data_IF_800301181535
#
_entry.id   IF_800301181535
#
_cell.length_a   1.000
_cell.length_b   1.000
_cell.length_c   1.000
_cell.angle_alpha   90.00
_cell.angle_beta   90.00
_cell.angle_gamma   90.00
#
_symmetry.space_group_name_H-M   'P 1'
#
loop_
_entity.id
_entity.type
_entity.pdbx_description
1 polymer ?
#
# COMPACT_ATOMS: atom_id res chain seq x y z
N UNK A 1 -7.38 -10.44 7.33
CA UNK A 1 -8.16 -11.67 7.16
C UNK A 1 -7.23 -12.26 6.61
N UNK A 2 -7.82 -14.08 7.11
CA UNK A 2 -7.01 -15.24 6.92
C UNK A 2 -7.58 -15.91 6.01
N UNK A 3 -7.20 -16.37 5.09
CA UNK A 3 -7.90 -16.57 4.04
C UNK A 3 -8.05 -18.13 4.05
N UNK A 4 -9.85 -19.23 3.94
CA UNK A 4 -9.93 -20.04 4.44
C UNK A 4 -9.72 -21.39 3.87
N UNK A 5 -8.35 -21.27 2.70
CA UNK A 5 -8.35 -22.30 1.96
C UNK A 5 -7.13 -22.17 1.05
N UNK A 6 -6.35 -22.97 0.50
CA UNK A 6 -5.21 -22.85 -0.48
C UNK A 6 -5.50 -22.29 -1.41
N UNK A 7 -6.90 -22.74 -2.40
CA UNK A 7 -7.51 -22.54 -3.16
C UNK A 7 -8.00 -20.98 -3.36
N UNK A 8 -8.25 -20.34 -2.10
CA UNK A 8 -8.43 -19.08 -1.90
C UNK A 8 -7.07 -18.05 -2.25
N UNK A 9 -6.14 -18.67 -1.68
CA UNK A 9 -4.89 -17.86 -1.41
C UNK A 9 -5.03 -17.63 -3.63
N UNK A 10 -4.18 -18.51 -3.70
CA UNK A 10 -4.49 -18.92 -5.25
C UNK A 10 -5.65 -18.10 -6.09
N UNK A 11 -6.87 -18.15 -5.46
CA UNK A 11 -7.99 -17.08 -6.46
C UNK A 11 -7.86 -15.71 -6.09
N UNK A 12 -7.50 -15.26 -5.07
CA UNK A 12 -7.07 -13.87 -4.57
C UNK A 12 -5.96 -13.15 -6.09
N UNK A 13 -5.02 -13.84 -5.85
CA UNK A 13 -4.00 -14.03 -6.84
C UNK A 13 -4.51 -13.46 -8.59
N UNK A 14 -5.60 -15.11 -8.95
CA UNK A 14 -5.87 -14.88 -10.52
C UNK A 14 -6.73 -13.85 -10.44
N UNK A 15 -7.67 -13.13 -9.50
CA UNK A 15 -8.73 -12.14 -9.24
C UNK A 15 -8.13 -11.09 -9.61
N UNK A 16 -7.06 -10.43 -8.99
CA UNK A 16 -5.95 -9.57 -8.95
C UNK A 16 -5.70 -9.64 -10.30
N UNK A 17 -5.29 -10.46 -10.81
CA UNK A 17 -4.39 -10.44 -12.47
C UNK A 17 -5.62 -10.48 -13.40
N UNK A 18 -7.05 -10.64 -13.37
CA UNK A 18 -8.25 -10.39 -13.90
C UNK A 18 -8.90 -9.07 -13.89
N UNK A 19 -8.57 -8.35 -12.85
CA UNK A 19 -8.51 -7.19 -12.52
C UNK A 19 -7.52 -6.25 -13.41
N UNK A 20 -6.24 -6.64 -13.87
CA UNK A 20 -4.88 -6.14 -14.05
C UNK A 20 -3.83 -5.58 -13.52
N UNK A 21 -4.26 -6.10 -12.41
CA UNK A 21 -3.03 -5.49 -11.45
C UNK A 21 -2.10 -7.13 -11.56
N UNK A 22 -0.63 -6.11 -11.66
CA UNK A 22 0.31 -7.60 -11.77
C UNK A 22 1.27 -7.86 -10.36
N UNK A 23 0.77 -7.27 -9.30
CA UNK A 23 1.43 -7.42 -7.87
C UNK A 23 0.34 -6.62 -6.95
N UNK A 24 0.71 -7.07 -5.55
CA UNK A 24 0.31 -6.43 -4.51
C UNK A 24 1.21 -6.22 -3.21
N UNK A 25 0.61 -5.55 -2.73
CA UNK A 25 0.97 -5.23 -1.10
C UNK A 25 -0.25 -5.35 0.21
N UNK A 26 -0.04 -6.51 0.58
CA UNK A 26 -0.71 -6.97 1.06
C UNK A 26 -0.76 -6.63 2.78
N UNK A 27 -0.92 -4.84 2.55
CA UNK A 27 -1.54 -3.98 3.85
C UNK A 27 -2.69 -5.11 4.75
N UNK A 28 -2.10 -4.73 6.08
CA UNK A 28 -1.01 -5.22 6.99
C UNK A 28 -0.19 -5.86 7.87
N UNK A 29 0.37 -6.83 6.81
CA UNK A 29 0.32 -8.50 7.69
C UNK A 29 2.25 -8.58 6.73
N UNK A 30 2.50 -9.85 7.66
CA UNK A 30 3.71 -10.36 7.04
C UNK A 30 2.65 -11.84 6.18
N UNK A 31 2.89 -12.06 4.96
CA UNK A 31 2.09 -12.75 4.05
C UNK A 31 2.42 -14.50 4.45
N UNK A 32 1.35 -14.95 4.59
CA UNK A 32 1.05 -16.67 4.42
C UNK A 32 2.52 -16.77 3.79
N UNK A 33 3.59 -17.63 3.64
CA UNK A 33 4.29 -18.44 2.93
C UNK A 33 3.46 -19.20 1.43
N UNK A 34 2.14 -19.54 1.92
CA UNK A 34 1.71 -20.52 0.57
C UNK A 34 1.07 -19.55 -0.16
N UNK A 35 1.04 -18.24 0.06
CA UNK A 35 0.14 -16.91 -0.97
C UNK A 35 2.06 -16.51 -1.38
N UNK A 36 3.39 -16.70 -0.72
CA UNK A 36 4.32 -16.26 -1.91
C UNK A 36 4.57 -17.55 -2.88
N UNK A 37 4.25 -18.53 -1.99
CA UNK A 37 4.23 -19.80 -3.58
C UNK A 37 3.47 -19.68 -4.37
N UNK A 38 2.26 -19.47 -4.33
CA UNK A 38 1.64 -19.14 -5.68
C UNK A 38 1.94 -18.05 -6.19
N UNK A 39 2.32 -16.92 -5.90
CA UNK A 39 2.69 -15.61 -6.13
C UNK A 39 4.02 -15.62 -6.87
N UNK A 40 5.06 -16.58 -6.97
CA UNK A 40 6.30 -17.17 -7.44
C UNK A 40 5.64 -17.90 -8.65
N UNK A 41 4.61 -19.05 -8.56
CA UNK A 41 4.15 -19.62 -9.34
C UNK A 41 3.38 -19.25 -10.61
N UNK A 42 2.78 -18.32 -10.06
CA UNK A 42 1.80 -17.53 -11.10
C UNK A 42 2.49 -16.17 -11.79
N UNK A 43 3.65 -15.89 -11.07
CA UNK A 43 4.23 -14.44 -11.77
C UNK A 43 3.83 -13.36 -11.11
N UNK A 44 3.42 -12.91 -9.98
CA UNK A 44 3.08 -11.93 -9.17
C UNK A 44 3.90 -11.29 -8.33
N UNK A 45 3.95 -10.08 -8.56
CA UNK A 45 4.46 -9.23 -8.02
C UNK A 45 4.19 -9.01 -6.55
N UNK A 46 5.40 -8.94 -5.30
CA UNK A 46 4.55 -8.70 -3.44
C UNK A 46 5.83 -7.75 -3.07
N UNK A 47 5.06 -6.82 -2.77
CA UNK A 47 6.22 -5.89 -1.83
C UNK A 47 5.86 -6.41 -0.84
N UNK A 48 7.23 -6.83 0.29
CA UNK A 48 6.78 -7.73 1.56
C UNK A 48 6.91 -6.58 2.52
N UNK A 49 6.02 -6.91 3.53
CA UNK A 49 5.81 -6.04 4.74
C UNK A 49 5.52 -6.58 6.47
N UNK A 50 5.63 -5.44 7.06
CA UNK A 50 5.42 -5.80 8.43
C UNK A 50 3.46 -5.05 8.92
N UNK A 51 3.60 -5.89 9.80
CA UNK A 51 1.90 -5.54 10.31
C UNK A 51 2.22 -4.97 11.43
N UNK A 52 2.56 -3.45 11.41
CA UNK A 52 2.42 -2.14 12.15
C UNK A 52 1.11 -1.68 12.35
N UNK A 53 0.19 -1.81 11.87
CA UNK A 53 -1.29 -0.97 12.35
C UNK A 53 -1.37 -1.19 13.76
N UNK A 54 -1.45 0.21 14.05
CA UNK A 54 -1.91 0.58 15.74
C UNK A 54 -0.06 0.61 16.74
N UNK A 55 0.71 0.75 15.69
CA UNK A 55 1.87 0.69 16.29
C UNK A 55 1.99 2.63 16.65
N UNK A 56 1.99 3.09 17.99
CA UNK A 56 1.96 4.20 18.33
C UNK A 56 3.27 4.89 19.05
N UNK A 57 4.30 5.32 18.68
CA UNK A 57 5.69 5.72 19.41
C UNK A 57 5.02 6.63 20.46
N UNK A 58 4.70 6.06 21.56
CA UNK A 58 4.83 6.66 22.86
C UNK A 58 5.88 7.13 23.64
N UNK A 59 5.78 8.32 24.14
CA UNK A 59 7.32 8.49 24.63
C UNK A 59 7.07 7.90 25.72
N UNK A 60 8.24 6.76 26.74
CA UNK A 60 8.50 5.81 27.36
C UNK A 60 7.72 6.26 28.68
N UNK A 61 7.75 7.23 28.95
CA UNK A 61 7.01 8.49 29.71
C UNK A 61 5.71 8.16 30.10
N UNK A 62 5.07 7.42 28.65
CA UNK A 62 3.39 7.37 29.18
C UNK A 62 3.37 5.46 29.00
N UNK A 63 3.46 4.82 30.20
CA UNK A 63 3.20 3.21 30.24
C UNK A 63 2.11 2.82 30.00
N UNK A 64 2.03 2.66 28.23
CA UNK A 64 0.36 1.96 28.33
C UNK A 64 0.96 0.45 27.88
N UNK A 65 0.37 -0.10 29.03
CA UNK A 65 0.62 -1.68 28.27
C UNK A 65 -0.23 -2.45 27.59
N UNK A 66 -0.88 -1.75 26.53
CA UNK A 66 -1.60 -2.15 25.50
C UNK A 66 -0.83 -1.77 24.24
N UNK A 67 -0.07 -0.72 24.18
CA UNK A 67 0.75 -0.14 23.22
C UNK A 67 2.15 -0.41 23.27
N UNK A 68 2.90 -1.16 23.81
CA UNK A 68 4.43 -1.59 23.90
C UNK A 68 4.51 -3.06 23.40
N UNK A 69 4.80 -2.69 21.88
CA UNK A 69 5.50 -3.57 21.10
C UNK A 69 7.21 -3.29 21.00
N UNK A 70 7.57 -4.17 22.53
CA UNK A 70 8.95 -3.41 22.43
C UNK A 70 9.97 -3.71 21.49
N UNK A 71 10.39 -2.47 20.68
CA UNK A 71 10.58 -2.41 19.42
C UNK A 71 12.03 -3.63 19.35
N UNK A 72 12.45 -4.31 20.30
CA UNK A 72 13.61 -5.40 19.51
C UNK A 72 12.44 -6.84 19.79
N UNK A 73 11.41 -6.76 19.92
CA UNK A 73 10.30 -7.77 19.21
C UNK A 73 10.45 -7.75 17.98
N UNK A 74 10.03 -6.88 17.86
CA UNK A 74 9.72 -6.17 16.17
C UNK A 74 10.79 -6.32 14.96
N UNK A 75 12.24 -6.12 15.62
CA UNK A 75 13.38 -6.46 15.13
C UNK A 75 13.60 -8.24 15.15
N UNK A 76 13.11 -8.80 15.76
CA UNK A 76 12.73 -10.13 15.77
C UNK A 76 12.20 -10.77 14.73
N UNK A 77 11.08 -10.15 15.17
CA UNK A 77 9.54 -10.61 14.21
C UNK A 77 10.15 -10.41 12.46
N UNK A 78 10.43 -9.41 12.36
CA UNK A 78 10.94 -8.57 11.15
C UNK A 78 12.41 -9.40 10.65
N UNK A 79 13.19 -9.93 11.41
CA UNK A 79 13.86 -10.44 11.27
C UNK A 79 13.94 -12.14 10.56
N UNK A 80 12.99 -13.02 11.05
CA UNK A 80 12.25 -14.48 11.05
C UNK A 80 11.56 -14.22 9.57
N UNK A 81 10.66 -12.59 9.34
CA UNK A 81 9.81 -12.81 8.20
C UNK A 81 10.94 -12.81 6.69
N UNK A 82 12.01 -11.57 6.88
CA UNK A 82 13.05 -11.47 6.37
C UNK A 82 14.18 -12.97 5.77
N UNK A 83 14.12 -13.51 7.00
CA UNK A 83 14.52 -15.01 6.63
C UNK A 83 14.12 -15.48 5.99
N UNK A 84 13.10 -15.43 6.48
CA UNK A 84 11.63 -16.90 5.62
C UNK A 84 11.51 -16.86 4.04
N UNK A 85 11.40 -15.97 4.29
CA UNK A 85 10.64 -15.14 2.78
C UNK A 85 11.57 -14.52 1.62
N UNK A 86 12.74 -14.67 1.68
CA UNK A 86 14.69 -14.31 1.49
C UNK A 86 13.98 -14.91 -0.18
N UNK A 87 13.88 -15.99 -0.33
CA UNK A 87 14.18 -16.96 -1.34
C UNK A 87 12.83 -17.14 -2.44
N UNK A 88 12.09 -15.90 -2.24
CA UNK A 88 11.02 -15.95 -3.39
C UNK A 88 10.92 -14.89 -4.16
N UNK A 89 10.83 -14.82 -5.52
CA UNK A 89 11.78 -14.32 -6.37
C UNK A 89 10.32 -13.10 -6.67
N UNK A 90 8.93 -13.37 -6.18
CA UNK A 90 8.03 -12.92 -6.48
C UNK A 90 8.27 -11.32 -5.38
N UNK A 91 8.59 -11.43 -4.12
CA UNK A 91 9.17 -10.59 -3.33
C UNK A 91 10.44 -9.24 -3.97
N UNK A 92 9.69 -8.08 -4.48
CA UNK A 92 10.27 -7.13 -5.44
C UNK A 92 10.90 -6.08 -4.61
N UNK A 93 10.19 -5.71 -3.12
CA UNK A 93 11.05 -4.82 -2.01
C UNK A 93 10.22 -5.71 -0.61
N UNK A 94 10.77 -4.67 -0.15
CA UNK A 94 10.80 -4.53 1.64
C UNK A 94 9.96 -3.10 2.40
N UNK A 95 8.86 -3.36 3.23
CA UNK A 95 8.53 -2.33 4.09
C UNK A 95 8.03 -3.04 5.06
N UNK A 96 9.06 -2.20 6.33
CA UNK A 96 9.05 -2.58 7.65
C UNK A 96 7.73 -1.60 8.85
N UNK A 97 7.47 -0.47 7.98
CA UNK A 97 6.66 0.10 8.63
C UNK A 97 5.54 1.03 7.30
N UNK A 98 4.54 1.98 8.08
CA UNK A 98 3.72 2.08 7.29
C UNK A 98 2.65 3.18 8.27
N UNK A 99 2.07 4.67 7.45
CA UNK A 99 1.72 5.55 7.77
C UNK A 99 2.11 5.86 9.19
N UNK A 100 3.08 6.53 9.06
CA UNK A 100 3.76 6.55 10.33
C UNK A 100 3.60 8.47 10.15
N UNK A 101 2.65 9.02 11.16
CA UNK A 101 2.14 10.51 11.34
C UNK A 101 2.99 10.94 12.50
N UNK A 102 3.27 12.27 11.89
CA UNK A 102 3.89 13.19 12.86
C UNK A 102 3.07 14.19 13.69
N UNK A 103 2.58 13.75 15.32
CA UNK A 103 1.75 15.36 15.94
C UNK A 103 2.41 15.44 17.40
N UNK A 104 3.41 15.14 17.30
CA UNK A 104 4.19 15.75 18.37
C UNK A 104 5.81 15.47 18.45
N UNK A 105 6.46 16.86 18.90
CA UNK A 105 8.20 17.07 18.78
C UNK A 105 8.62 16.09 19.40
N UNK A 106 8.44 15.75 21.12
CA UNK A 106 8.86 14.77 21.61
C UNK A 106 9.01 12.73 21.22
N UNK A 107 8.21 12.64 20.80
CA UNK A 107 7.98 11.11 20.17
C UNK A 107 8.90 11.19 18.95
N UNK A 108 9.68 12.43 18.24
CA UNK A 108 9.97 12.35 17.08
C UNK A 108 11.50 11.64 16.67
N UNK A 109 12.82 11.19 17.51
CA UNK A 109 13.66 11.10 17.61
C UNK A 109 14.01 9.32 17.69
N UNK A 110 12.91 8.71 18.73
CA UNK A 110 12.65 7.37 18.96
C UNK A 110 11.92 6.75 17.78
N UNK A 111 11.07 7.57 17.01
CA UNK A 111 10.58 7.06 15.69
C UNK A 111 11.93 7.21 14.35
N UNK A 112 12.48 8.28 14.38
CA UNK A 112 13.33 8.52 13.19
C UNK A 112 14.10 7.36 13.60
N UNK A 113 15.03 6.88 15.02
CA UNK A 113 15.97 6.20 14.79
C UNK A 113 15.23 4.74 15.16
N UNK A 114 14.06 4.47 15.16
CA UNK A 114 13.71 2.67 14.79
C UNK A 114 13.44 2.59 13.30
N UNK A 115 12.81 3.71 12.82
CA UNK A 115 12.22 3.99 11.30
C UNK A 115 14.38 3.68 10.57
N UNK A 116 14.76 4.16 10.88
CA UNK A 116 16.22 4.02 10.02
C UNK A 116 17.17 2.81 10.94
N UNK A 117 16.69 2.06 11.67
CA UNK A 117 17.67 0.94 12.23
C UNK A 117 16.69 -0.15 11.79
N UNK A 118 15.72 -0.30 11.46
CA UNK A 118 14.74 -0.72 10.83
C UNK A 118 15.24 -0.96 9.37
N UNK A 119 15.28 0.38 8.54
CA UNK A 119 15.80 0.43 7.37
C UNK A 119 16.83 -0.44 6.86
N UNK A 120 18.07 -0.16 7.64
CA UNK A 120 19.44 -0.73 7.91
C UNK A 120 19.32 -1.72 8.24
N UNK A 121 18.49 -2.64 9.02
CA UNK A 121 18.56 -3.85 9.18
C UNK A 121 18.27 -4.54 8.00
N UNK A 122 16.64 -4.02 7.56
CA UNK A 122 16.46 -4.31 6.48
C UNK A 122 17.31 -4.62 4.78
N UNK A 123 18.11 -3.55 5.23
CA UNK A 123 19.50 -3.50 4.30
C UNK A 123 20.89 -4.55 4.32
N UNK A 124 20.81 -5.35 5.69
CA UNK A 124 21.26 -6.07 6.17
C UNK A 124 21.32 -7.39 5.55
N UNK A 125 19.97 -7.56 5.64
CA UNK A 125 19.20 -8.63 5.70
C UNK A 125 18.73 -9.13 4.23
N UNK A 126 18.32 -8.35 3.60
CA UNK A 126 18.69 -8.03 1.98
C UNK A 126 19.27 -7.36 1.14
N UNK A 127 20.20 -7.44 1.11
CA UNK A 127 21.52 -5.66 0.19
C UNK A 127 20.69 -6.14 -1.30
N UNK A 128 19.88 -6.97 -1.54
CA UNK A 128 19.70 -7.24 -3.28
C UNK A 128 18.43 -6.55 -3.47
N UNK A 129 17.11 -6.35 -2.78
CA UNK A 129 16.58 -5.92 -2.62
C UNK A 129 16.20 -4.36 -2.60
N UNK A 130 15.59 -3.31 -2.66
CA UNK A 130 15.02 -1.89 -2.36
C UNK A 130 14.26 -2.18 -1.78
N UNK A 131 14.11 -0.95 -0.51
CA UNK A 131 13.75 -1.19 1.22
C UNK A 131 13.30 0.34 0.96
N UNK A 132 11.73 0.32 1.28
CA UNK A 132 11.12 1.76 1.52
C UNK A 132 11.15 1.80 3.12
N UNK A 133 12.04 2.77 3.46
CA UNK A 133 11.83 3.04 5.04
C UNK A 133 10.67 2.70 6.17
N UNK A 134 9.52 3.74 5.05
CA UNK A 134 7.85 3.62 5.45
C UNK A 134 7.35 3.80 4.18
N UNK A 135 6.56 3.48 4.23
CA UNK A 135 5.06 3.82 3.32
C UNK A 135 4.08 4.48 3.32
N UNK A 136 4.03 5.93 2.98
CA UNK A 136 3.01 7.06 3.16
C UNK A 136 3.76 8.12 4.18
N UNK A 137 2.89 9.20 4.55
CA UNK A 137 3.17 10.14 4.93
C UNK A 137 4.71 10.34 5.48
N UNK A 138 5.46 9.91 6.21
CA UNK A 138 6.48 10.87 7.10
C UNK A 138 7.69 9.83 6.25
N UNK A 139 8.93 9.82 5.62
CA UNK A 139 10.11 9.26 5.40
C UNK A 139 10.98 10.15 6.46
N UNK A 140 11.86 8.85 6.73
CA UNK A 140 12.82 9.00 7.91
C UNK A 140 14.09 8.95 7.41
N UNK A 141 14.36 8.45 6.08
CA UNK A 141 15.81 8.02 5.91
C UNK A 141 16.14 8.85 4.36
N UNK A 142 17.08 9.71 4.50
CA UNK A 142 17.41 10.72 3.54
C UNK A 142 17.73 9.79 2.68
N UNK A 143 18.26 8.42 2.50
CA UNK A 143 18.79 7.67 0.85
C UNK A 143 18.22 6.48 1.17
N UNK A 144 16.68 6.29 1.69
CA UNK A 144 16.22 5.20 1.64
C UNK A 144 15.91 4.71 -0.21
N UNK A 145 15.95 3.50 -0.52
CA UNK A 145 16.02 2.99 -1.87
C UNK A 145 15.19 3.45 -2.98
N UNK A 146 13.47 3.74 -1.94
CA UNK A 146 12.43 3.91 -2.59
C UNK A 146 11.73 5.16 -1.99
N UNK A 147 10.96 5.94 -2.30
CA UNK A 147 10.07 6.91 -1.83
C UNK A 147 8.27 6.20 -2.42
N UNK A 148 7.50 6.96 -1.54
CA UNK A 148 6.32 6.74 -1.76
C UNK A 148 5.58 7.51 -1.30
N UNK A 149 4.11 7.45 -1.75
CA UNK A 149 2.78 8.70 -1.33
C UNK A 149 1.45 7.71 -1.15
N UNK A 150 0.60 8.07 0.24
CA UNK A 150 -0.94 7.83 -0.20
C UNK A 150 -1.76 8.92 -0.67
N UNK A 151 -2.58 8.78 -1.44
CA UNK A 151 -3.58 9.87 -1.93
C UNK A 151 -4.84 9.44 -2.29
N UNK A 152 -5.32 9.23 -1.56
CA UNK A 152 -7.18 9.32 -1.72
C UNK A 152 -7.93 10.50 -2.16
N UNK A 153 -7.11 11.35 -3.66
CA UNK A 153 -8.20 12.42 -3.72
C UNK A 153 -9.19 11.77 -4.84
N UNK A 154 -10.58 11.71 -4.83
CA UNK A 154 -11.12 10.95 -6.13
C UNK A 154 -11.64 12.37 -7.08
N UNK A 155 -11.42 13.34 -7.17
CA UNK A 155 -11.35 14.29 -8.55
C UNK A 155 -10.11 14.09 -8.77
N UNK A 156 -10.10 13.55 -10.87
CA UNK A 156 -8.72 13.39 -11.12
C UNK A 156 -7.73 14.84 -11.36
N UNK A 157 -8.26 15.65 -11.75
CA UNK A 157 -7.07 17.05 -11.79
C UNK A 157 -6.55 17.27 -10.72
N UNK A 158 -7.42 17.62 -9.47
CA UNK A 158 -6.94 17.60 -8.03
C UNK A 158 -5.82 16.63 -7.72
N UNK A 159 -5.97 15.15 -8.03
CA UNK A 159 -5.30 13.79 -8.03
C UNK A 159 -4.07 14.26 -8.82
N UNK A 160 -4.48 14.75 -10.24
CA UNK A 160 -2.92 15.06 -11.12
C UNK A 160 -2.15 16.12 -10.47
N UNK A 161 -2.65 17.32 -9.89
CA UNK A 161 -2.17 18.41 -9.24
C UNK A 161 -1.01 17.70 -8.28
N UNK A 162 -1.63 17.07 -7.15
CA UNK A 162 -1.23 16.62 -6.12
C UNK A 162 0.16 16.15 -6.25
N UNK A 163 -0.05 14.91 -7.13
CA UNK A 163 1.29 13.87 -7.81
C UNK A 163 1.87 14.66 -8.74
N UNK A 164 1.73 15.41 -9.55
CA UNK A 164 2.73 16.70 -10.15
C UNK A 164 3.25 17.25 -8.81
N UNK A 165 2.89 17.47 -7.95
CA UNK A 165 3.69 18.21 -6.75
C UNK A 165 4.29 16.99 -5.47
N UNK A 166 4.25 16.04 -6.08
CA UNK A 166 4.88 14.54 -5.05
C UNK A 166 5.95 14.67 -4.22
N UNK A 167 6.55 15.61 -3.84
CA UNK A 167 7.20 16.45 -2.93
C UNK A 167 6.55 17.05 -1.81
N UNK A 168 5.30 17.49 -1.43
CA UNK A 168 5.04 18.69 -0.64
C UNK A 168 3.91 18.13 0.34
N UNK A 169 5.36 17.39 1.24
CA UNK A 169 4.62 17.19 2.76
C UNK A 169 3.28 17.43 2.78
N UNK A 170 2.39 16.38 2.79
CA UNK A 170 1.02 16.36 3.02
C UNK A 170 0.83 16.90 4.83
N UNK A 171 0.23 17.95 4.18
CA UNK A 171 -0.11 18.91 5.68
C UNK A 171 -0.10 18.33 7.20
N UNK A 172 -0.56 17.24 6.71
CA UNK A 172 -0.32 16.02 7.86
C UNK A 172 1.18 15.39 8.53
N UNK A 173 2.39 15.96 7.61
CA UNK A 173 3.48 15.27 8.15
C UNK A 173 4.54 16.71 8.08
N UNK A 174 4.98 16.81 9.59
CA UNK A 174 5.46 17.73 10.02
C UNK A 174 7.05 16.95 10.18
N UNK A 175 8.36 17.57 9.04
CA UNK A 175 9.81 17.11 9.10
C UNK A 175 9.91 16.02 8.51
N UNK A 176 9.20 15.47 7.20
CA UNK A 176 9.82 14.37 6.24
C UNK A 176 11.06 14.96 5.39
N UNK A 177 11.70 13.71 5.87
CA UNK A 177 13.19 14.26 4.76
C UNK A 177 12.82 14.38 3.34
N UNK A 178 13.53 15.55 2.78
CA UNK A 178 13.27 15.99 1.58
C UNK A 178 13.95 14.87 0.84
N UNK A 179 13.01 14.76 -0.58
CA UNK A 179 12.93 13.94 -1.77
C UNK A 179 14.38 14.28 -2.45
N UNK A 180 15.13 13.21 -2.99
CA UNK A 180 16.64 13.43 -3.39
C UNK A 180 16.41 13.09 -4.78
N UNK A 181 15.32 12.45 -5.10
CA UNK A 181 15.47 11.99 -6.73
C UNK A 181 15.44 10.29 -6.94
N UNK A 182 15.11 9.57 -5.77
CA UNK A 182 14.82 8.38 -5.70
C UNK A 182 13.77 7.81 -6.32
N UNK A 183 13.61 6.38 -6.62
CA UNK A 183 12.40 6.25 -7.60
C UNK A 183 11.36 5.85 -6.65
N UNK A 184 9.81 6.55 -7.10
CA UNK A 184 8.77 6.88 -6.64
C UNK A 184 7.48 6.28 -7.14
N UNK A 185 6.62 5.93 -6.22
CA UNK A 185 5.31 5.06 -6.56
C UNK A 185 4.19 5.36 -5.70
N UNK A 186 2.96 6.16 -6.30
CA UNK A 186 2.48 5.71 -5.01
C UNK A 186 1.51 4.84 -4.71
N UNK A 187 1.63 4.47 -3.33
CA UNK A 187 1.62 2.66 -2.75
C UNK A 187 0.25 2.35 -1.91
N UNK A 188 -0.40 3.92 -2.25
CA UNK A 188 -2.02 3.64 -2.13
C UNK A 188 -2.77 4.90 -2.63
N UNK A 189 -3.86 4.53 -3.44
CA UNK A 189 -4.35 5.20 -3.88
C UNK A 189 -6.05 5.17 -4.31
N UNK A 190 -7.17 5.74 -4.67
CA UNK A 190 -8.36 5.31 -5.27
C UNK A 190 -9.03 5.25 -3.76
N UNK A 191 -9.22 3.74 -3.74
CA UNK A 191 -10.67 3.70 -2.44
C UNK A 191 -11.83 3.95 -2.81
N UNK A 192 -12.12 3.93 -4.03
CA UNK A 192 -13.36 4.33 -4.81
C UNK A 192 -14.32 3.43 -4.01
N UNK A 193 -15.30 4.16 -3.38
CA UNK A 193 -16.30 3.87 -3.10
C UNK A 193 -17.55 3.18 -3.77
N UNK A 194 -17.62 1.79 -3.84
CA UNK A 194 -18.71 1.44 -4.65
C UNK A 194 -19.76 0.25 -3.84
N UNK A 195 -20.76 0.48 -3.53
CA UNK A 195 -21.71 -0.73 -2.62
C UNK A 195 -22.72 -0.70 -3.55
N UNK A 196 -23.29 -1.34 -4.15
CA UNK A 196 -24.75 -1.41 -5.60
C UNK A 196 -25.66 -1.27 -4.12
N UNK A 197 -25.73 -2.14 -3.12
CA UNK A 197 -26.74 -3.17 -2.33
C UNK A 197 -26.74 -1.55 -1.06
N UNK A 198 -25.58 -0.49 -0.88
CA UNK A 198 -26.00 0.50 0.30
C UNK A 198 -26.89 1.60 -0.47
N UNK A 199 -27.26 1.70 -1.73
CA UNK A 199 -28.47 2.01 -2.14
C UNK A 199 -29.55 2.03 -1.36
N UNK A 200 -29.75 0.58 -0.48
CA UNK A 200 -30.86 0.51 0.48
C UNK A 200 -30.76 0.23 1.34
N UNK A 201 -29.22 0.46 1.95
CA UNK A 201 -28.72 0.10 3.45
C UNK A 201 -28.23 1.19 4.47
N UNK A 202 -28.26 1.57 5.38
CA UNK A 202 -28.09 2.65 6.00
C UNK A 202 -26.88 1.93 6.95
N UNK A 203 -25.85 1.12 7.08
CA UNK A 203 -25.06 0.52 8.09
C UNK A 203 -23.43 1.17 7.54
N UNK A 204 -22.86 1.61 8.79
CA UNK A 204 -21.70 2.33 8.53
C UNK A 204 -20.32 1.52 7.87
N UNK A 205 -20.68 1.72 6.52
CA UNK A 205 -19.32 1.31 5.17
C UNK A 205 -19.32 2.61 5.09
N UNK A 206 -17.94 2.84 4.64
CA UNK A 206 -17.15 4.42 3.55
C UNK A 206 -16.13 3.98 3.27
N UNK A 207 -15.76 4.83 2.68
CA UNK A 207 -14.45 4.09 1.38
C UNK A 207 -14.39 6.31 1.17
N UNK A 208 -13.50 6.25 -0.08
CA UNK A 208 -12.50 7.13 0.19
C UNK A 208 -13.60 9.02 -0.79
N UNK A 209 -13.80 9.56 -0.48
CA UNK A 209 -14.38 11.36 -1.03
C UNK A 209 -15.74 10.43 -1.17
N UNK A 210 -16.23 11.17 -2.21
CA UNK A 210 -18.05 10.95 -2.68
C UNK A 210 -18.11 9.50 -3.85
N UNK A 211 -18.91 9.28 -3.22
CA UNK A 211 -19.27 7.49 -3.78
C UNK A 211 -19.74 8.23 -5.26
N UNK A 212 -19.11 7.44 -6.26
CA UNK A 212 -19.67 7.65 -7.58
C UNK A 212 -21.00 7.20 -7.97
N UNK A 213 -21.88 7.82 -8.75
CA UNK A 213 -23.54 8.44 -8.93
C UNK A 213 -24.01 6.81 -9.66
N UNK A 214 -23.05 6.22 -10.54
CA UNK A 214 -23.42 5.24 -11.07
C UNK A 214 -22.10 4.24 -11.61
N UNK A 215 -22.11 3.46 -11.86
CA UNK A 215 -21.00 2.42 -12.07
C UNK A 215 -20.20 3.10 -13.61
N UNK A 216 -20.75 3.98 -14.60
CA UNK A 216 -19.84 4.56 -15.91
C UNK A 216 -19.04 5.38 -14.99
N UNK A 217 -19.66 6.29 -13.85
CA UNK A 217 -18.88 7.36 -12.96
C UNK A 217 -17.99 6.67 -12.25
N UNK A 218 -17.96 5.46 -11.54
CA UNK A 218 -16.78 4.94 -10.93
C UNK A 218 -15.57 4.55 -12.01
N UNK A 219 -15.91 3.68 -13.11
CA UNK A 219 -15.13 3.18 -14.19
C UNK A 219 -14.50 4.75 -14.79
N UNK A 220 -14.84 5.73 -14.85
CA UNK A 220 -14.55 6.85 -15.80
C UNK A 220 -13.49 7.49 -14.50
N UNK A 221 -13.97 7.64 -12.85
CA UNK A 221 -12.76 7.72 -12.25
C UNK A 221 -11.78 7.09 -11.69
N UNK A 222 -11.85 5.85 -11.89
CA UNK A 222 -10.67 4.61 -11.55
C UNK A 222 -9.61 4.84 -12.89
N UNK A 223 -10.34 4.60 -14.06
CA UNK A 223 -9.48 5.06 -15.44
C UNK A 223 -8.73 6.26 -15.33
N UNK A 224 -9.47 7.35 -14.76
CA UNK A 224 -8.52 9.00 -14.23
C UNK A 224 -7.61 8.55 -13.23
N UNK A 225 -7.97 7.93 -12.49
CA UNK A 225 -7.22 7.77 -11.26
C UNK A 225 -5.60 7.41 -11.83
N UNK A 226 -5.85 5.98 -12.20
CA UNK A 226 -4.78 4.88 -12.70
C UNK A 226 -4.32 5.79 -13.89
N UNK A 227 -4.91 6.66 -14.82
CA UNK A 227 -4.60 7.40 -16.19
C UNK A 227 -3.36 8.60 -15.91
N UNK A 228 -3.75 9.43 -14.53
CA UNK A 228 -2.90 10.17 -13.78
C UNK A 228 -1.26 9.30 -13.86
N UNK A 229 -1.58 8.47 -13.18
CA UNK A 229 -0.01 7.74 -12.60
C UNK A 229 0.46 7.33 -13.99
N UNK A 230 -0.05 6.46 -14.90
CA UNK A 230 0.38 5.89 -16.21
C UNK A 230 1.36 6.97 -17.18
N UNK A 231 0.32 8.25 -16.63
CA UNK A 231 0.92 8.89 -17.87
C UNK A 231 1.98 10.04 -17.29
N UNK A 232 2.73 9.32 -15.64
CA UNK A 232 3.47 10.14 -15.02
C UNK A 232 4.58 9.23 -15.64
N UNK A 233 5.63 10.07 -15.80
CA UNK A 233 7.24 9.24 -16.39
C UNK A 233 7.94 9.06 -15.29
N UNK A 234 7.84 10.11 -14.40
CA UNK A 234 8.79 9.84 -13.09
C UNK A 234 7.99 8.69 -12.01
N UNK A 235 6.91 7.84 -12.28
CA UNK A 235 6.42 7.14 -11.50
C UNK A 235 6.75 5.63 -12.09
N UNK A 236 7.08 4.74 -11.34
CA UNK A 236 7.33 3.53 -11.62
C UNK A 236 5.84 2.32 -11.51
N UNK A 237 5.36 3.11 -10.31
CA UNK A 237 4.12 1.93 -9.81
C UNK A 237 2.98 2.53 -9.55
N UNK A 238 2.15 1.76 -8.65
CA UNK A 238 1.03 2.31 -7.88
C UNK A 238 0.57 0.90 -7.23
N UNK A 239 -0.42 1.12 -6.04
CA UNK A 239 -1.10 0.37 -5.64
C UNK A 239 -2.64 0.67 -5.15
N UNK A 240 -3.38 -0.12 -5.46
CA UNK A 240 -4.60 0.40 -5.23
C UNK A 240 -5.39 -0.05 -4.12
N UNK A 241 -6.16 0.72 -3.81
CA UNK A 241 -6.75 0.08 -2.19
C UNK A 241 -8.35 0.08 -2.51
N UNK A 242 -8.38 -1.45 -2.88
CA UNK A 242 -7.98 -2.38 -2.44
C UNK A 242 -8.87 -3.74 -3.19
N UNK A 243 -8.52 -4.56 -3.14
CA UNK A 243 -8.77 -5.94 -3.93
C UNK A 243 -10.33 -6.42 -3.61
N UNK A 244 -10.36 -6.42 -2.41
CA UNK A 244 -11.74 -6.93 -1.80
C UNK A 244 -12.40 -5.70 -0.69
N UNK A 245 -13.68 -5.45 -0.35
CA UNK A 245 -14.32 -5.23 0.66
C UNK A 245 -13.09 -6.23 1.70
N UNK A 246 -13.41 -5.04 2.94
CA UNK A 246 -12.93 -5.31 4.21
C UNK A 246 -13.38 -4.88 5.34
N UNK A 247 -14.88 -5.68 5.99
CA UNK A 247 -15.30 -5.46 6.88
C UNK A 247 -16.05 -3.73 6.42
N UNK A 248 -15.79 -2.78 7.22
CA UNK A 248 -16.49 -1.54 6.77
C UNK A 248 -16.14 -0.57 5.74
N UNK A 249 -14.98 -1.06 5.17
CA UNK A 249 -14.17 -0.71 3.73
C UNK A 249 -14.60 -0.94 2.99
N UNK A 250 -15.67 -0.52 2.12
CA UNK A 250 -15.94 -0.88 1.22
C UNK A 250 -16.10 0.11 -0.69
N UNK A 251 -14.78 -0.22 -0.53
CA UNK A 251 -14.18 0.34 -2.15
C UNK A 251 -13.38 -1.08 -2.68
N UNK A 252 -13.28 -1.93 -2.56
CA UNK A 252 -12.62 -3.16 -2.46
C UNK A 252 -13.09 -3.27 -4.46
N UNK A 253 -12.49 -3.57 -5.32
CA UNK A 253 -13.12 -3.75 -6.78
C UNK A 253 -14.24 -5.21 -6.93
N UNK A 254 -13.59 -6.16 -5.60
CA UNK A 254 -14.69 -7.54 -5.34
C UNK A 254 -15.14 -6.96 -4.15
N UNK A 255 -16.24 -8.39 -3.90
CA UNK A 255 -16.71 -7.88 -2.50
C UNK A 255 -15.75 -8.55 -1.62
N UNK A 256 -16.42 -8.83 -0.23
CA UNK A 256 -15.82 -9.53 0.65
C UNK A 256 -15.62 -10.45 0.86
N UNK A 257 -16.46 -11.49 -0.21
CA UNK A 257 -16.56 -13.29 -0.22
C UNK A 257 -16.03 -13.68 -1.77
N UNK A 258 -15.47 -12.29 -2.62
CA UNK A 258 -14.71 -12.40 -3.52
C UNK A 258 -15.68 -12.69 -4.87
N UNK A 259 -16.83 -12.25 -4.57
CA UNK A 259 -18.13 -11.80 -6.27
C UNK A 259 -17.41 -11.02 -6.67
N UNK A 260 -17.69 -10.68 -7.93
CA UNK A 260 -17.77 -9.94 -8.79
C UNK A 260 -19.03 -9.03 -8.20
N UNK A 261 -18.45 -7.29 -8.07
CA UNK A 261 -19.11 -5.94 -7.65
C UNK A 261 -19.85 -6.05 -9.21
N UNK A 262 -19.32 -5.92 -10.07
CA UNK A 262 -19.39 -5.21 -11.70
C UNK A 262 -18.58 -6.18 -12.57
N UNK A 263 -18.64 -5.83 -13.95
CA UNK A 263 -17.72 -6.40 -15.15
C UNK A 263 -16.16 -5.76 -14.82
N UNK A 264 -15.13 -6.69 -14.28
CA UNK A 264 -13.66 -6.32 -14.51
C UNK A 264 -12.72 -5.43 -15.20
N UNK A 265 -13.14 -6.26 -16.34
CA UNK A 265 -13.13 -5.95 -18.23
C UNK A 265 -12.08 -4.30 -18.19
N UNK A 266 -13.21 -3.51 -17.63
CA UNK A 266 -13.13 -1.86 -18.20
C UNK A 266 -11.87 -1.64 -16.94
N UNK A 267 -11.83 -2.18 -15.93
CA UNK A 267 -10.59 -1.66 -14.47
C UNK A 267 -8.89 -2.46 -15.37
N UNK A 268 -9.77 -3.22 -16.05
CA UNK A 268 -8.14 -4.42 -16.90
C UNK A 268 -7.46 -3.18 -17.80
N UNK A 269 -8.43 -2.99 -18.91
CA UNK A 269 -8.14 -2.03 -19.60
C UNK A 269 -7.84 -0.78 -19.64
N UNK A 270 -8.21 -0.48 -18.37
CA UNK A 270 -7.44 1.43 -18.11
C UNK A 270 -5.77 0.43 -17.55
N UNK A 271 -5.84 0.02 -16.85
CA UNK A 271 -4.32 -0.57 -16.47
C UNK A 271 -3.48 -1.11 -17.27
N UNK A 272 -3.75 -1.83 -17.98
CA UNK A 272 -2.94 -2.90 -18.70
C UNK A 272 -2.15 -1.65 -20.46
N UNK A 273 -2.24 -0.47 -20.74
CA UNK A 273 -2.02 0.62 -21.04
C UNK A 273 -0.25 0.87 -21.28
N UNK A 274 0.34 0.81 -21.84
CA UNK A 274 2.05 1.12 -21.52
C UNK A 274 1.87 2.60 -20.80
N UNK A 275 2.61 2.56 -19.82
CA UNK A 275 2.75 3.29 -19.13
C UNK A 275 4.08 4.45 -20.32
N UNK A 276 4.15 6.21 -19.43
CA UNK A 276 5.13 6.86 -19.96
C UNK A 276 6.33 6.60 -19.68
N UNK A 277 6.70 6.49 -18.45
CA UNK A 277 8.15 5.60 -18.26
C UNK A 277 8.59 4.38 -18.92
N UNK A 278 8.05 3.71 -19.11
CA UNK A 278 8.41 2.10 -20.39
C UNK A 278 8.89 2.89 -21.77
N UNK A 279 8.44 4.37 -21.93
CA UNK A 279 8.89 4.95 -22.95
C UNK A 279 10.24 5.75 -22.91
N UNK A 280 10.27 5.82 -22.08
CA UNK A 280 11.94 6.53 -21.91
C UNK A 280 13.24 5.77 -22.02
#
# INVERSE_FOLDING_TARGET
MTAPSDEALENDILLSKAAGFNGARLHQKVFEERFLYHADRLGYLVWGEYGDWGMQFAPMTVPNPEFNQPFAAMFAQWSEALARDFNHPSIIGWCPLNETSRRKEDIYQALVDVTAGLYNFTKLADPTRPVLDVSGYCHCVHNADVCDSHDYTQDVEKFKTEMENFFMNSTECINSVAYAGQPYFCSEFGGIKWNPAMLENTGESWGYGDAPRNLEEFYARFAGLCGVQLDNPELFGYCYTQLTDVFQEQNGVYNFDRTPKFPVEPLREAQIRTAAIEKK
#
